data_IF_630882690192
#
_entry.id   IF_630882690192
#
_cell.length_a   1.000
_cell.length_b   1.000
_cell.length_c   1.000
_cell.angle_alpha   90.00
_cell.angle_beta   90.00
_cell.angle_gamma   90.00
#
_symmetry.space_group_name_H-M   'P 1'
#
loop_
_entity.id
_entity.type
_entity.pdbx_description
1 polymer ?
#
# COMPACT_ATOMS: atom_id res chain seq x y z
N UNK A 1 14.72 -24.10 -5.33
CA UNK A 1 13.98 -22.66 -4.88
C UNK A 1 12.86 -21.92 -6.10
N UNK A 2 11.73 -22.03 -6.20
CA UNK A 2 11.12 -21.26 -7.70
C UNK A 2 11.47 -19.64 -7.21
N UNK A 3 11.67 -19.44 -8.32
CA UNK A 3 11.86 -17.99 -8.69
C UNK A 3 10.53 -17.22 -9.72
N UNK A 4 9.90 -16.12 -9.23
CA UNK A 4 8.84 -15.41 -9.79
C UNK A 4 9.38 -13.99 -10.26
N UNK A 5 8.88 -13.37 -10.96
CA UNK A 5 9.12 -11.91 -11.73
C UNK A 5 7.95 -11.31 -11.02
N UNK A 6 7.90 -9.66 -10.63
CA UNK A 6 6.89 -9.29 -10.52
C UNK A 6 6.84 -7.84 -11.43
N UNK A 7 5.78 -7.08 -11.78
CA UNK A 7 5.97 -6.10 -11.94
C UNK A 7 7.12 -4.68 -11.53
N UNK A 8 6.93 -4.41 -10.23
CA UNK A 8 7.70 -3.58 -9.73
C UNK A 8 9.19 -3.82 -9.54
N UNK A 9 9.78 -5.06 -10.01
CA UNK A 9 11.44 -4.87 -9.43
C UNK A 9 12.00 -5.78 -10.47
N UNK A 10 12.97 -5.52 -11.51
CA UNK A 10 13.45 -6.07 -12.51
C UNK A 10 13.88 -7.72 -12.23
N UNK A 11 14.39 -7.82 -11.05
CA UNK A 11 15.18 -8.83 -10.69
C UNK A 11 14.26 -10.21 -10.13
N UNK A 12 14.61 -11.31 -10.71
CA UNK A 12 13.76 -12.16 -10.07
C UNK A 12 13.46 -12.53 -8.59
N UNK A 13 12.38 -12.62 -8.15
CA UNK A 13 12.35 -12.50 -6.80
C UNK A 13 12.09 -14.43 -6.19
N UNK A 14 12.32 -14.53 -5.12
CA UNK A 14 12.03 -15.75 -4.25
C UNK A 14 11.70 -15.64 -2.90
N UNK A 15 11.01 -17.24 -2.80
CA UNK A 15 9.89 -17.07 -1.27
C UNK A 15 10.88 -17.19 -0.51
N UNK A 16 10.54 -16.68 0.86
CA UNK A 16 11.51 -16.01 1.97
C UNK A 16 10.57 -16.16 3.32
N UNK A 17 11.04 -16.87 4.45
CA UNK A 17 11.06 -16.55 5.91
C UNK A 17 11.43 -15.24 6.48
N UNK A 18 11.21 -14.67 7.16
CA UNK A 18 11.23 -13.57 7.41
C UNK A 18 11.45 -12.94 9.25
N UNK A 19 12.26 -12.85 9.87
CA UNK A 19 12.01 -13.07 11.21
C UNK A 19 12.13 -11.18 11.51
N UNK A 20 11.08 -11.24 12.46
CA UNK A 20 10.29 -9.57 12.96
C UNK A 20 11.74 -9.16 13.40
N UNK A 21 12.65 -9.66 14.15
CA UNK A 21 13.97 -9.33 14.61
C UNK A 21 15.31 -8.71 13.19
N UNK A 22 14.93 -9.26 11.95
CA UNK A 22 15.54 -8.90 10.93
C UNK A 22 15.44 -7.36 10.75
N UNK A 23 14.32 -6.93 11.46
CA UNK A 23 14.22 -5.28 11.22
C UNK A 23 13.80 -4.79 9.46
N UNK A 24 13.44 -5.47 8.65
CA UNK A 24 13.17 -5.76 7.04
C UNK A 24 12.17 -4.99 6.99
N UNK A 25 12.07 -3.78 6.38
CA UNK A 25 10.85 -3.36 5.57
C UNK A 25 10.95 -3.22 4.24
N UNK A 26 9.51 -3.21 4.00
CA UNK A 26 8.60 -3.61 2.37
C UNK A 26 8.94 -2.87 1.66
N UNK A 27 9.44 -2.66 0.79
CA UNK A 27 9.94 -2.01 -0.37
C UNK A 27 8.34 -1.19 -1.16
N UNK A 28 7.07 -2.37 -0.93
CA UNK A 28 5.85 -1.95 -1.55
C UNK A 28 5.04 -1.27 -0.44
N UNK A 29 5.20 -1.18 0.70
CA UNK A 29 4.29 -0.53 1.79
C UNK A 29 5.06 -0.01 3.17
N UNK A 30 5.98 0.13 2.95
CA UNK A 30 7.13 0.73 3.75
C UNK A 30 6.56 0.44 5.36
N UNK A 31 6.32 -0.69 5.29
CA UNK A 31 5.94 -1.33 6.76
C UNK A 31 7.17 -2.62 7.06
N UNK A 32 7.23 -2.59 8.16
CA UNK A 32 8.04 -4.06 8.94
C UNK A 32 7.99 -5.20 8.12
N UNK A 33 8.65 -5.61 8.07
CA UNK A 33 8.20 -7.21 7.24
C UNK A 33 8.27 -8.03 8.59
N UNK A 34 7.15 -9.54 8.41
CA UNK A 34 7.71 -10.92 9.58
C UNK A 34 7.07 -12.00 8.91
N UNK A 35 7.38 -13.17 8.82
CA UNK A 35 7.07 -14.65 8.43
C UNK A 35 7.43 -14.08 6.94
N UNK A 36 6.20 -15.06 5.97
CA UNK A 36 6.14 -14.92 4.98
C UNK A 36 6.20 -14.15 3.57
N UNK A 37 7.40 -13.71 3.07
CA UNK A 37 8.05 -12.61 2.05
C UNK A 37 8.55 -13.37 1.02
N UNK A 38 8.34 -11.95 -0.37
CA UNK A 38 9.12 -12.35 -1.71
C UNK A 38 10.32 -11.08 -1.67
N UNK A 39 11.87 -12.00 -1.41
CA UNK A 39 13.20 -11.15 -1.36
C UNK A 39 13.55 -11.46 -3.24
N UNK A 40 14.53 -10.49 -3.18
CA UNK A 40 15.60 -10.50 -4.69
C UNK A 40 16.53 -11.43 -4.63
N UNK A 41 16.47 -12.12 -5.33
CA UNK A 41 18.08 -12.98 -5.59
C UNK A 41 19.17 -12.51 -5.57
N UNK A 42 19.09 -11.45 -5.68
CA UNK A 42 20.39 -10.76 -6.01
C UNK A 42 20.97 -10.41 -4.60
N UNK A 43 21.75 -10.55 -3.89
CA UNK A 43 22.48 -10.20 -2.84
C UNK A 43 23.08 -8.88 -2.25
N UNK A 44 22.78 -7.97 -3.17
CA UNK A 44 23.44 -6.91 -3.01
C UNK A 44 21.81 -5.84 -3.14
N UNK A 45 20.98 -6.26 -3.05
CA UNK A 45 18.92 -5.71 -3.54
C UNK A 45 18.51 -5.93 -2.72
N UNK A 46 18.11 -4.88 -1.35
CA UNK A 46 17.73 -5.08 -0.69
C UNK A 46 16.00 -5.02 -0.95
N UNK A 47 15.56 -5.39 -2.08
CA UNK A 47 13.86 -6.06 -2.29
C UNK A 47 13.10 -6.44 -1.69
N UNK A 48 12.17 -6.23 -1.37
CA UNK A 48 11.62 -7.47 -0.22
C UNK A 48 9.78 -7.06 -0.06
N UNK A 49 9.21 -8.12 -0.35
CA UNK A 49 8.05 -8.05 -0.27
C UNK A 49 7.24 -8.38 0.32
N UNK A 50 5.94 -8.43 1.54
CA UNK A 50 5.09 -8.79 2.23
C UNK A 50 4.03 -9.34 1.19
N UNK A 51 3.93 -11.27 0.96
CA UNK A 51 2.57 -11.70 0.55
C UNK A 51 1.97 -11.27 -0.06
N UNK A 52 1.46 -10.47 0.94
CA UNK A 52 0.15 -9.39 0.72
C UNK A 52 0.49 -7.88 -0.21
N UNK A 53 1.75 -8.06 -0.80
CA UNK A 53 2.09 -6.91 -1.04
C UNK A 53 2.47 -7.66 -2.33
N UNK A 54 2.61 -8.69 -2.82
CA UNK A 54 3.38 -8.96 -4.07
C UNK A 54 1.69 -9.38 -4.90
N UNK A 55 0.72 -10.03 -4.24
CA UNK A 55 -0.21 -10.30 -4.45
C UNK A 55 -1.71 -9.31 -4.74
N UNK A 56 -1.08 -7.79 -4.63
CA UNK A 56 -2.05 -6.76 -4.72
C UNK A 56 -2.51 -6.46 -6.43
N UNK A 57 -3.73 -6.27 -6.39
CA UNK A 57 -4.72 -6.38 -7.53
C UNK A 57 -3.61 -5.21 -8.62
N UNK A 58 -3.71 -5.27 -9.82
CA UNK A 58 -3.14 -3.99 -10.82
C UNK A 58 -4.27 -2.98 -10.77
N UNK A 59 -5.39 -2.92 -10.47
CA UNK A 59 -6.63 -2.25 -10.53
C UNK A 59 -7.80 -2.33 -9.39
N UNK A 60 -7.74 -1.60 -8.70
CA UNK A 60 -8.98 -1.24 -7.70
C UNK A 60 -9.91 -0.57 -7.70
N UNK A 61 -10.79 -0.58 -7.60
CA UNK A 61 -12.47 0.23 -7.21
C UNK A 61 -12.44 0.63 -5.55
N UNK A 62 -12.03 2.42 -5.15
CA UNK A 62 -12.39 2.73 -3.79
C UNK A 62 -13.93 3.08 -3.77
N UNK A 63 -14.41 3.22 -2.71
CA UNK A 63 -16.13 3.66 -2.18
C UNK A 63 -15.87 5.34 -2.20
N UNK A 64 -14.51 5.85 -1.92
CA UNK A 64 -14.20 7.11 -1.72
C UNK A 64 -13.65 7.90 -2.87
N UNK A 65 -13.74 7.32 -3.76
CA UNK A 65 -13.31 7.60 -5.71
C UNK A 65 -13.50 6.70 -6.40
N UNK A 66 -15.34 6.65 -6.33
CA UNK A 66 -15.91 5.86 -7.46
C UNK A 66 -16.40 6.06 -8.62
N UNK A 67 -16.05 6.72 -9.12
CA UNK A 67 -15.87 7.41 -10.65
C UNK A 67 -14.90 6.65 -11.50
N UNK A 68 -13.53 6.90 -10.69
CA UNK A 68 -12.54 5.80 -11.51
C UNK A 68 -11.71 5.43 -10.86
N UNK A 69 -11.19 4.42 -11.80
CA UNK A 69 -10.41 2.83 -10.62
C UNK A 69 -9.13 3.76 -10.48
N UNK A 70 -8.47 3.13 -9.76
CA UNK A 70 -7.14 3.31 -9.45
C UNK A 70 -5.82 2.07 -9.62
N UNK A 71 -5.14 2.76 -10.31
CA UNK A 71 -3.96 1.40 -10.85
C UNK A 71 -3.15 1.56 -9.88
N UNK A 72 -2.52 0.52 -9.91
CA UNK A 72 -0.96 -0.09 -8.92
C UNK A 72 0.01 0.17 -9.99
N UNK A 73 0.94 1.33 -9.24
CA UNK A 73 2.30 1.75 -9.85
C UNK A 73 3.25 1.71 -8.86
N UNK A 74 4.55 1.10 -8.88
CA UNK A 74 5.73 0.79 -8.09
C UNK A 74 5.80 1.85 -8.26
N UNK A 75 5.95 2.99 -8.45
CA UNK A 75 6.52 4.77 -7.63
C UNK A 75 5.43 5.86 -8.34
N UNK A 76 5.25 6.46 -7.44
CA UNK A 76 4.55 7.53 -7.65
C UNK A 76 5.11 8.02 -9.03
N UNK A 77 4.50 8.88 -9.64
CA UNK A 77 4.45 8.83 -11.19
C UNK A 77 4.91 10.75 -11.18
N UNK A 78 5.18 11.31 -10.15
CA UNK A 78 5.64 12.39 -10.25
C UNK A 78 7.43 12.44 -10.16
N UNK A 79 7.71 13.70 -10.21
CA UNK A 79 9.41 13.93 -10.53
C UNK A 79 10.30 13.76 -8.92
N UNK A 80 9.53 13.84 -7.85
CA UNK A 80 10.43 13.52 -6.69
C UNK A 80 9.49 12.29 -6.05
N UNK A 81 8.99 11.56 -7.31
CA UNK A 81 8.49 9.88 -6.41
C UNK A 81 7.86 9.73 -5.34
N UNK A 82 7.22 10.71 -4.80
CA UNK A 82 6.52 10.89 -3.64
C UNK A 82 4.88 11.02 -3.94
N UNK A 83 4.17 11.44 -2.97
CA UNK A 83 2.85 11.70 -3.02
C UNK A 83 2.28 11.81 -1.95
N UNK A 84 0.73 12.54 -1.33
CA UNK A 84 0.24 12.73 -0.10
C UNK A 84 -0.83 11.74 -0.29
N UNK A 85 -1.30 10.89 0.25
CA UNK A 85 -1.99 9.88 0.52
C UNK A 85 -3.87 10.33 0.62
N UNK A 86 -4.53 10.43 0.06
CA UNK A 86 -6.04 11.06 0.03
C UNK A 86 -6.32 10.78 1.43
N UNK A 87 -6.48 9.59 1.49
CA UNK A 87 -7.01 8.71 2.99
C UNK A 87 -6.39 9.28 4.22
N UNK A 88 -5.12 9.01 4.10
CA UNK A 88 -4.00 8.92 5.36
C UNK A 88 -3.99 10.64 5.66
N UNK A 89 -3.34 11.28 4.71
CA UNK A 89 -2.58 12.65 4.51
C UNK A 89 -0.99 12.77 5.18
N UNK A 90 -0.29 11.64 5.28
CA UNK A 90 1.13 11.21 4.74
C UNK A 90 1.18 11.10 3.80
N UNK A 91 2.61 11.48 3.52
CA UNK A 91 3.55 11.28 2.53
C UNK A 91 4.32 9.72 2.40
N UNK A 92 3.88 9.30 0.98
CA UNK A 92 4.71 7.97 0.96
C UNK A 92 5.67 8.26 -0.42
N UNK A 93 6.42 6.82 -0.78
CA UNK A 93 7.37 7.48 -1.88
C UNK A 93 7.18 5.58 -2.31
N UNK A 94 6.89 4.72 -1.94
CA UNK A 94 6.78 3.48 -2.32
C UNK A 94 5.55 3.18 -3.22
N UNK A 95 5.16 1.76 -3.13
CA UNK A 95 3.56 1.75 -4.17
C UNK A 95 2.54 2.72 -3.68
N UNK A 96 1.56 2.62 -5.12
CA UNK A 96 0.87 3.77 -4.76
C UNK A 96 -0.46 3.06 -5.32
N UNK A 97 -1.70 3.71 -5.36
CA UNK A 97 -2.83 3.11 -5.77
C UNK A 97 -2.80 5.16 -6.49
N UNK A 98 -2.70 5.02 -7.67
CA UNK A 98 -2.81 6.13 -8.51
C UNK A 98 -4.17 6.32 -9.55
N UNK A 99 -4.99 7.44 -9.69
CA UNK A 99 -5.57 7.63 -10.62
C UNK A 99 -5.08 8.96 -11.25
N UNK A 100 -4.96 8.27 -12.54
CA UNK A 100 -4.53 9.62 -13.78
C UNK A 100 -5.11 11.11 -13.67
N UNK A 101 -6.44 10.20 -14.11
CA UNK A 101 -7.65 11.59 -14.26
C UNK A 101 -8.00 12.42 -13.35
N UNK A 102 -7.78 11.86 -12.12
CA UNK A 102 -7.78 12.84 -10.98
C UNK A 102 -6.75 13.59 -9.91
N UNK A 103 -5.29 12.62 -10.12
CA UNK A 103 -4.43 12.90 -9.56
C UNK A 103 -4.63 12.64 -8.02
N UNK A 104 -5.23 11.23 -7.98
CA UNK A 104 -6.17 10.86 -6.36
C UNK A 104 -5.18 9.81 -6.09
N UNK A 105 -4.52 9.77 -4.87
CA UNK A 105 -3.27 8.94 -4.38
C UNK A 105 -3.58 8.28 -3.15
N UNK A 106 -3.22 7.22 -3.25
CA UNK A 106 -3.31 6.54 -2.15
C UNK A 106 -2.15 5.00 -1.49
N UNK A 107 -2.31 5.00 0.07
CA UNK A 107 -0.97 4.16 0.30
C UNK A 107 -1.86 2.46 0.13
N UNK A 108 -0.78 1.62 -0.35
CA UNK A 108 -1.23 0.44 -0.77
C UNK A 108 -1.41 -0.24 0.79
N UNK A 109 -0.65 0.64 1.61
CA UNK A 109 -1.14 -0.58 3.20
C UNK A 109 -2.44 -0.22 3.91
N UNK A 110 -3.53 0.49 2.86
CA UNK A 110 -4.51 0.25 3.40
C UNK A 110 -5.49 -0.72 2.64
N UNK A 111 -4.78 -1.75 2.03
CA UNK A 111 -5.53 -2.98 1.30
C UNK A 111 -4.60 -4.07 1.69
N UNK A 112 -3.44 -4.14 1.70
CA UNK A 112 -2.30 -4.80 2.59
C UNK A 112 -2.75 -5.37 4.15
N UNK A 113 -3.37 -4.33 5.05
CA UNK A 113 -3.54 -4.77 6.74
C UNK A 113 -5.72 -5.27 6.77
N UNK A 114 -5.96 -5.62 5.27
CA UNK A 114 -7.26 -5.60 5.49
C UNK A 114 -7.85 -6.79 6.23
N UNK A 115 -7.09 -8.06 6.77
CA UNK A 115 -7.09 -9.16 7.11
C UNK A 115 -7.06 -9.32 9.14
N UNK A 116 -6.91 -7.62 9.36
CA UNK A 116 -7.55 -7.51 10.46
C UNK A 116 -8.43 -6.24 10.52
N UNK A 117 -9.62 -6.89 11.11
CA UNK A 117 -10.73 -5.99 12.05
C UNK A 117 -10.85 -4.92 11.04
N UNK A 118 -12.86 -5.43 10.72
CA UNK A 118 -13.49 -4.70 10.39
C UNK A 118 -14.02 -3.63 11.98
N UNK A 119 -12.89 -2.08 11.89
CA UNK A 119 -13.95 -1.21 13.34
C UNK A 119 -13.08 -0.27 12.55
N UNK A 120 -14.00 0.39 11.47
CA UNK A 120 -13.78 1.80 11.14
C UNK A 120 -15.69 2.03 10.78
N UNK A 121 -16.40 2.19 12.15
CA UNK A 121 -17.76 2.55 12.18
C UNK A 121 -17.35 3.73 12.36
N UNK A 122 -17.34 4.88 11.84
CA UNK A 122 -17.86 6.27 12.20
C UNK A 122 -18.25 6.47 13.40
N UNK A 123 -17.39 7.41 13.88
CA UNK A 123 -17.60 8.34 14.94
C UNK A 123 -16.51 9.87 14.90
N UNK A 124 -17.24 10.14 13.89
CA UNK A 124 -16.74 11.95 14.05
C UNK A 124 -17.85 12.86 13.03
N UNK A 125 -19.38 11.94 13.14
CA UNK A 125 -20.62 12.69 13.22
C UNK A 125 -21.64 13.38 14.10
N UNK A 126 -20.78 13.64 15.56
CA UNK A 126 -21.94 14.08 16.60
C UNK A 126 -21.50 15.36 16.81
N UNK A 127 -21.10 16.32 16.26
CA UNK A 127 -21.13 17.80 15.94
C UNK A 127 -21.06 18.61 15.16
N UNK A 128 -23.04 18.64 15.37
CA UNK A 128 -23.82 19.49 14.93
C UNK A 128 -25.08 19.11 14.57
N UNK A 129 -25.62 19.33 15.89
CA UNK A 129 -27.56 19.62 15.83
C UNK A 129 -27.41 20.01 17.43
N UNK A 130 -27.36 21.01 18.05
CA UNK A 130 -28.09 21.98 19.11
C UNK A 130 -28.23 22.72 19.05
N UNK A 131 -29.21 23.38 17.89
CA UNK A 131 -29.41 25.43 18.17
C UNK A 131 -31.11 24.93 18.61
N UNK A 132 -31.44 25.62 19.35
CA UNK A 132 -32.95 26.09 20.27
C UNK A 132 -33.97 24.84 19.68
N UNK A 133 -34.77 24.81 21.46
CA UNK A 133 -35.91 25.10 21.70
C UNK A 133 -36.61 24.65 22.92
N UNK A 134 -36.54 24.78 23.78
CA UNK A 134 -37.74 25.43 24.92
C UNK A 134 -37.09 26.10 25.77
#
# INVERSE_FOLDING_TARGET
MAVVKHFSHKHPLCHAEVKEEDGFVCSGCELGLSGSAYKCTISNCDFLLHDSCFKLAPVIKQRSHPHHPLTLLPSPPYDDSGFTCEACLYYGHAFVYHCAACQFDLHVRQLSMKAQKIAYVVTHCVWMANVQTT
#
